data_IF_808086110172
#
_entry.id   IF_808086110172
#
_cell.length_a   1.000
_cell.length_b   1.000
_cell.length_c   1.000
_cell.angle_alpha   90.00
_cell.angle_beta   90.00
_cell.angle_gamma   90.00
#
_symmetry.space_group_name_H-M   'P 1'
#
loop_
_entity.id
_entity.type
_entity.pdbx_description
1 polymer ?
#
# COMPACT_ATOMS: atom_id res chain seq x y z
N UNK A 1 -18.96 -19.18 -14.70
CA UNK A 1 -17.59 -18.70 -13.39
C UNK A 1 -17.15 -18.78 -14.26
N UNK A 2 -16.34 -20.65 -14.44
CA UNK A 2 -15.04 -20.66 -14.92
C UNK A 2 -14.95 -20.11 -16.34
N UNK A 3 -15.63 -19.38 -17.05
CA UNK A 3 -15.71 -18.70 -18.20
C UNK A 3 -14.87 -17.13 -18.02
N UNK A 4 -15.78 -16.67 -17.27
CA UNK A 4 -15.62 -15.15 -16.38
C UNK A 4 -14.20 -15.32 -15.74
N UNK A 5 -14.08 -16.45 -15.08
CA UNK A 5 -12.45 -16.37 -14.59
C UNK A 5 -11.36 -16.38 -15.26
N UNK A 6 -11.15 -17.19 -16.79
CA UNK A 6 -10.27 -17.30 -17.37
C UNK A 6 -10.20 -15.67 -18.59
N UNK A 7 -11.66 -15.25 -18.71
CA UNK A 7 -11.54 -13.72 -19.61
C UNK A 7 -10.76 -13.23 -19.19
N UNK A 8 -11.26 -12.85 -17.50
CA UNK A 8 -11.19 -11.38 -16.85
C UNK A 8 -9.59 -11.12 -17.14
N UNK A 9 -8.75 -11.73 -16.84
CA UNK A 9 -7.39 -11.12 -16.66
C UNK A 9 -7.35 -10.93 -17.92
N UNK A 10 -7.80 -11.60 -19.13
CA UNK A 10 -6.95 -11.46 -20.37
C UNK A 10 -7.52 -9.95 -20.91
N UNK A 11 -8.61 -9.91 -20.52
CA UNK A 11 -9.20 -8.14 -20.61
C UNK A 11 -8.77 -7.20 -19.70
N UNK A 12 -8.29 -7.72 -18.46
CA UNK A 12 -8.25 -6.28 -17.92
C UNK A 12 -6.81 -6.50 -16.91
N UNK A 13 -6.06 -7.24 -17.10
CA UNK A 13 -4.73 -6.94 -16.96
C UNK A 13 -3.75 -5.95 -17.57
N UNK A 14 -4.24 -5.25 -18.32
CA UNK A 14 -3.62 -4.04 -18.59
C UNK A 14 -4.07 -2.50 -17.93
N UNK A 15 -5.37 -3.10 -16.85
CA UNK A 15 -5.96 -1.69 -15.99
C UNK A 15 -5.22 -1.70 -14.94
N UNK A 16 -4.35 -0.52 -14.95
CA UNK A 16 -3.31 0.07 -13.97
C UNK A 16 -3.88 1.52 -13.35
N UNK A 17 -5.20 1.51 -12.46
CA UNK A 17 -6.07 2.88 -12.39
C UNK A 17 -5.00 3.87 -11.72
N UNK A 18 -4.07 3.52 -10.85
CA UNK A 18 -3.03 4.19 -10.49
C UNK A 18 -2.30 5.58 -11.16
N UNK A 19 -2.19 4.51 -12.68
CA UNK A 19 -1.75 5.21 -14.04
C UNK A 19 -2.22 6.23 -14.52
N UNK A 20 -3.75 6.31 -14.65
CA UNK A 20 -4.78 6.65 -15.33
C UNK A 20 -4.68 8.01 -13.82
N UNK A 21 -5.36 8.18 -12.84
CA UNK A 21 -5.43 9.15 -12.03
C UNK A 21 -4.23 9.94 -11.44
N UNK A 22 -2.89 9.50 -12.09
CA UNK A 22 -1.95 10.27 -11.59
C UNK A 22 -1.60 11.12 -12.59
N UNK A 23 -1.27 12.61 -12.37
CA UNK A 23 -1.42 13.62 -12.96
C UNK A 23 0.25 14.10 -14.01
N UNK A 24 0.17 14.45 -15.07
CA UNK A 24 1.10 14.64 -15.83
C UNK A 24 2.24 15.61 -14.73
N UNK A 25 3.38 14.96 -14.68
CA UNK A 25 4.70 15.67 -14.33
C UNK A 25 4.77 16.33 -13.03
N UNK A 26 3.70 15.54 -12.25
CA UNK A 26 3.97 15.67 -10.46
C UNK A 26 5.23 16.00 -10.11
N UNK A 27 6.76 16.05 -10.47
CA UNK A 27 7.17 16.69 -9.52
C UNK A 27 7.25 17.63 -9.85
N UNK A 28 7.26 18.57 -11.03
CA UNK A 28 7.75 19.93 -11.83
C UNK A 28 6.30 19.92 -11.23
N UNK A 29 5.03 19.82 -11.33
CA UNK A 29 4.20 20.71 -10.43
C UNK A 29 3.93 21.00 -9.07
N UNK A 30 4.90 19.57 -8.45
CA UNK A 30 5.04 20.21 -6.92
C UNK A 30 5.79 21.48 -6.96
N UNK A 31 6.78 21.32 -7.08
CA UNK A 31 8.16 22.37 -7.26
C UNK A 31 7.35 24.00 -7.62
N UNK A 32 6.48 24.10 -8.48
CA UNK A 32 6.12 25.15 -9.29
C UNK A 32 5.06 25.97 -8.37
N UNK A 33 4.02 24.63 -7.63
CA UNK A 33 3.08 25.06 -6.47
C UNK A 33 4.01 25.79 -5.50
N UNK A 34 4.43 25.08 -4.85
CA UNK A 34 5.43 25.14 -3.43
C UNK A 34 6.58 26.68 -3.87
N UNK A 35 6.82 26.84 -4.82
CA UNK A 35 7.26 28.07 -4.80
C UNK A 35 6.67 29.70 -5.04
N UNK A 36 5.72 29.19 -6.36
CA UNK A 36 4.36 29.76 -6.21
C UNK A 36 3.63 30.76 -4.55
N UNK A 37 3.36 29.22 -3.73
CA UNK A 37 3.27 29.27 -2.13
C UNK A 37 3.85 30.17 -1.75
N UNK A 38 4.89 30.21 -1.97
CA UNK A 38 6.29 30.96 -0.65
C UNK A 38 6.50 32.42 -1.45
N UNK A 39 5.88 32.39 -2.83
CA UNK A 39 6.06 33.89 -3.41
C UNK A 39 4.42 34.83 -3.07
N UNK A 40 3.54 34.07 -2.02
CA UNK A 40 2.65 34.42 -2.00
C UNK A 40 1.49 34.39 -2.76
N UNK A 41 1.61 33.42 -3.93
CA UNK A 41 0.48 33.06 -4.85
C UNK A 41 -0.45 32.33 -4.53
N UNK A 42 -1.78 32.05 -4.79
CA UNK A 42 -2.84 31.11 -3.98
C UNK A 42 -3.70 30.95 -4.82
N UNK A 43 -3.04 29.92 -6.31
CA UNK A 43 -3.77 29.49 -7.20
C UNK A 43 -4.30 28.14 -6.69
N UNK A 44 -5.03 27.18 -7.18
CA UNK A 44 -4.97 25.75 -7.29
C UNK A 44 -4.48 25.31 -8.43
N UNK A 45 -3.50 24.32 -8.30
CA UNK A 45 -2.80 23.75 -9.23
C UNK A 45 -3.78 23.08 -10.12
N UNK A 46 -3.62 23.17 -11.47
CA UNK A 46 -4.29 22.09 -12.55
C UNK A 46 -3.54 21.10 -12.80
N UNK A 47 -4.26 19.84 -12.80
CA UNK A 47 -4.35 18.73 -13.07
C UNK A 47 -4.45 18.09 -14.63
N UNK A 48 -3.54 17.41 -15.31
CA UNK A 48 -3.60 16.99 -16.83
C UNK A 48 -3.42 15.40 -16.58
N UNK A 49 -4.16 14.39 -17.42
CA UNK A 49 -3.72 13.10 -17.36
C UNK A 49 -3.77 12.76 -18.71
N UNK A 50 -2.57 13.46 -19.59
CA UNK A 50 -2.83 12.90 -20.84
C UNK A 50 -1.97 11.80 -21.20
N UNK A 51 -0.62 11.91 -20.62
CA UNK A 51 0.18 10.48 -20.73
C UNK A 51 -0.49 9.39 -20.15
N UNK A 52 -1.42 9.16 -18.66
CA UNK A 52 -1.75 8.31 -18.61
C UNK A 52 -2.99 7.33 -19.26
N UNK A 53 -3.80 8.42 -19.76
CA UNK A 53 -4.60 8.20 -20.72
C UNK A 53 -4.02 7.20 -22.18
N UNK A 54 -3.23 8.18 -22.65
CA UNK A 54 -2.63 7.53 -24.01
C UNK A 54 -1.80 6.48 -23.66
N UNK A 55 -0.93 6.10 -22.32
CA UNK A 55 -0.32 5.29 -22.40
C UNK A 55 -1.50 3.75 -21.98
N UNK A 56 -2.57 3.96 -21.89
CA UNK A 56 -3.07 2.84 -21.37
C UNK A 56 -4.06 2.44 -22.90
N UNK A 57 -4.93 3.69 -23.48
CA UNK A 57 -5.03 3.56 -25.05
C UNK A 57 -3.67 2.83 -26.08
N UNK A 58 -2.54 3.27 -25.96
CA UNK A 58 -1.73 2.39 -26.68
C UNK A 58 -1.07 1.28 -26.50
N UNK A 59 -1.60 0.81 -25.04
CA UNK A 59 -1.03 -0.26 -24.51
C UNK A 59 -2.37 -1.77 -25.33
N UNK A 60 -3.62 -1.25 -25.06
CA UNK A 60 -4.85 -1.94 -25.59
C UNK A 60 -4.69 -2.01 -26.96
N UNK A 61 -4.24 -0.97 -27.73
CA UNK A 61 -4.23 -0.93 -29.43
C UNK A 61 -3.16 -2.10 -29.46
N UNK A 62 -2.05 -2.28 -29.21
CA UNK A 62 -1.16 -2.90 -29.19
C UNK A 62 -1.84 -4.57 -29.49
N UNK A 63 -2.62 -4.61 -28.19
CA UNK A 63 -3.04 -6.24 -27.99
C UNK A 63 -4.19 -6.04 -28.86
N UNK A 64 -4.75 -4.99 -30.31
CA UNK A 64 -5.52 -5.50 -30.85
C UNK A 64 -7.20 -5.48 -30.63
N UNK A 65 -7.25 -4.33 -29.15
CA UNK A 65 -8.44 -4.27 -28.42
C UNK A 65 -8.21 -3.07 -28.10
N UNK A 66 -9.48 -2.77 -27.92
CA UNK A 66 -10.20 -1.36 -27.43
C UNK A 66 -10.73 -0.53 -26.00
N UNK A 67 -10.96 0.63 -25.33
CA UNK A 67 -11.38 0.34 -24.31
C UNK A 67 -13.09 0.38 -24.71
N UNK A 68 -13.62 0.80 -25.41
CA UNK A 68 -14.99 0.37 -26.19
C UNK A 68 -15.53 -1.34 -26.21
N UNK A 69 -14.23 -2.00 -26.54
CA UNK A 69 -14.58 -3.33 -26.88
C UNK A 69 -14.85 -3.74 -26.21
N UNK A 70 -13.24 -3.51 -24.88
CA UNK A 70 -13.22 -4.36 -23.51
C UNK A 70 -14.67 -3.74 -22.45
N UNK A 71 -14.98 -2.73 -22.64
CA UNK A 71 -16.41 -2.43 -22.05
C UNK A 71 -17.81 -3.47 -22.40
N UNK A 72 -17.79 -3.52 -23.73
CA UNK A 72 -19.01 -4.44 -24.37
C UNK A 72 -18.76 -6.09 -23.96
N UNK A 73 -17.83 -6.19 -23.56
CA UNK A 73 -17.26 -7.79 -23.10
C UNK A 73 -17.75 -7.90 -21.55
N UNK A 74 -17.03 -6.66 -21.31
CA UNK A 74 -17.27 -6.61 -19.57
C UNK A 74 -18.79 -6.66 -19.10
N UNK A 75 -19.24 -5.95 -19.99
CA UNK A 75 -20.95 -5.71 -20.14
C UNK A 75 -21.43 -6.58 -20.10
N UNK A 76 -21.34 -7.54 -21.11
CA UNK A 76 -21.97 -8.80 -21.61
C UNK A 76 -21.99 -9.94 -20.52
N UNK A 77 -20.46 -10.08 -19.91
CA UNK A 77 -19.86 -10.94 -19.15
C UNK A 77 -20.84 -10.77 -17.90
N UNK A 78 -20.60 -9.59 -17.21
CA UNK A 78 -21.64 -8.76 -16.39
C UNK A 78 -23.16 -9.66 -16.28
N UNK A 79 -23.94 -9.41 -17.90
CA UNK A 79 -24.94 -9.69 -17.92
C UNK A 79 -25.71 -11.23 -17.62
N UNK A 80 -24.46 -11.97 -18.09
CA UNK A 80 -24.81 -13.52 -17.99
C UNK A 80 -24.30 -14.37 -16.71
N UNK A 81 -23.55 -13.24 -15.97
CA UNK A 81 -23.18 -13.99 -14.35
C UNK A 81 -24.40 -13.18 -13.79
N UNK A 82 -24.52 -12.44 -13.90
CA UNK A 82 -25.98 -11.78 -12.74
C UNK A 82 -27.08 -12.73 -13.55
N UNK A 83 -27.58 -13.28 -14.88
CA UNK A 83 -28.57 -13.42 -14.69
C UNK A 83 -28.10 -15.48 -14.68
N UNK A 84 -27.11 -15.59 -14.23
CA UNK A 84 -26.56 -17.05 -13.87
C UNK A 84 -27.23 -17.76 -12.20
N UNK A 85 -28.38 -18.68 -12.62
CA UNK A 85 -28.93 -18.88 -11.05
C UNK A 85 -27.91 -19.58 -10.26
N UNK A 86 -28.52 -19.59 -8.87
CA UNK A 86 -27.48 -20.13 -7.87
C UNK A 86 -28.85 -20.64 -7.17
N UNK A 87 -28.77 -22.36 -6.74
CA UNK A 87 -29.36 -22.79 -6.19
C UNK A 87 -29.33 -22.79 -4.55
N UNK A 88 -31.05 -22.84 -4.25
CA UNK A 88 -31.30 -21.99 -2.90
C UNK A 88 -30.32 -22.94 -1.95
N UNK A 89 -29.71 -22.17 -0.80
CA UNK A 89 -28.77 -23.09 -0.17
C UNK A 89 -26.97 -23.26 -0.68
N UNK A 90 -27.18 -22.87 -1.71
CA UNK A 90 -25.48 -22.66 -2.30
C UNK A 90 -24.61 -21.61 -2.18
N UNK A 91 -24.64 -21.37 -0.60
CA UNK A 91 -23.84 -19.95 -0.24
C UNK A 91 -22.37 -19.39 -1.06
N UNK A 92 -21.76 -20.45 -1.17
CA UNK A 92 -20.72 -20.88 -2.02
C UNK A 92 -20.80 -20.11 -3.47
N UNK A 93 -21.74 -20.95 -4.62
CA UNK A 93 -21.71 -20.44 -5.34
C UNK A 93 -22.86 -18.73 -5.66
N UNK A 94 -23.40 -18.07 -4.56
CA UNK A 94 -23.87 -17.02 -4.33
C UNK A 94 -23.22 -15.93 -3.73
N UNK A 95 -21.60 -16.20 -3.33
CA UNK A 95 -20.45 -15.69 -2.53
C UNK A 95 -19.71 -15.33 -4.13
N UNK A 96 -18.92 -16.76 -5.02
CA UNK A 96 -18.56 -16.47 -5.82
C UNK A 96 -18.89 -15.79 -7.07
N UNK A 97 -20.42 -15.58 -7.30
CA UNK A 97 -21.72 -14.47 -8.10
C UNK A 97 -21.22 -13.22 -7.61
N UNK A 98 -21.42 -13.14 -6.37
CA UNK A 98 -21.39 -11.65 -6.28
C UNK A 98 -19.68 -11.38 -6.02
N UNK A 99 -18.52 -11.96 -5.97
CA UNK A 99 -17.17 -11.41 -5.91
C UNK A 99 -17.24 -11.20 -7.62
N UNK A 100 -17.43 -11.76 -8.29
CA UNK A 100 -17.33 -11.74 -10.42
C UNK A 100 -18.10 -10.95 -10.41
N UNK A 101 -19.33 -10.60 -10.11
CA UNK A 101 -19.72 -9.18 -10.25
C UNK A 101 -18.78 -7.65 -9.77
N UNK A 102 -18.54 -8.05 -8.63
CA UNK A 102 -17.73 -6.84 -8.08
C UNK A 102 -16.73 -6.60 -8.76
N UNK A 103 -15.48 -7.61 -9.08
CA UNK A 103 -14.67 -7.29 -9.80
C UNK A 103 -14.77 -7.15 -11.64
N UNK A 104 -16.12 -7.09 -11.93
CA UNK A 104 -16.41 -6.91 -13.26
C UNK A 104 -16.90 -5.33 -13.32
N UNK A 105 -18.13 -5.00 -12.05
CA UNK A 105 -18.23 -3.56 -11.59
C UNK A 105 -17.18 -2.74 -11.40
N UNK A 106 -15.67 -3.18 -10.63
CA UNK A 106 -14.30 -2.67 -10.99
C UNK A 106 -13.75 -2.26 -11.86
N UNK A 107 -13.93 -3.58 -12.63
CA UNK A 107 -12.70 -2.82 -14.10
C UNK A 107 -13.96 -2.18 -14.89
N UNK A 108 -15.02 -2.08 -14.75
CA UNK A 108 -15.87 -1.40 -15.68
C UNK A 108 -15.96 0.22 -15.22
N UNK A 109 -15.89 0.50 -13.91
CA UNK A 109 -15.24 1.46 -13.68
C UNK A 109 -13.89 2.12 -13.80
N UNK A 110 -12.91 1.22 -14.36
CA UNK A 110 -11.48 1.54 -14.40
C UNK A 110 -11.95 2.43 -15.98
N UNK A 111 -12.82 1.85 -16.81
CA UNK A 111 -13.25 2.04 -18.30
C UNK A 111 -13.94 3.98 -18.26
N UNK A 112 -15.12 3.68 -16.73
CA UNK A 112 -15.36 4.62 -16.64
C UNK A 112 -14.61 6.18 -16.43
N UNK A 113 -13.82 5.47 -15.79
CA UNK A 113 -12.26 6.81 -14.94
C UNK A 113 -11.70 6.92 -16.52
N UNK A 114 -11.11 6.49 -17.22
CA UNK A 114 -10.51 6.34 -18.72
C UNK A 114 -11.68 7.48 -19.39
N UNK A 115 -13.24 7.32 -19.30
CA UNK A 115 -13.67 7.96 -20.08
C UNK A 115 -14.07 9.71 -19.59
N UNK A 116 -14.25 9.71 -18.44
CA UNK A 116 -14.21 11.07 -17.36
C UNK A 116 -13.19 11.72 -17.60
N UNK A 117 -11.58 11.09 -17.43
CA UNK A 117 -10.33 11.46 -17.83
C UNK A 117 -10.28 12.11 -19.12
N UNK A 118 -10.51 11.78 -19.97
CA UNK A 118 -10.62 11.79 -21.64
C UNK A 118 -11.28 12.93 -21.96
N UNK A 119 -12.50 12.60 -21.40
CA UNK A 119 -13.64 13.48 -21.70
C UNK A 119 -14.52 15.32 -21.07
N UNK A 120 -13.15 14.80 -19.76
CA UNK A 120 -13.11 16.31 -18.56
C UNK A 120 -14.34 16.35 -18.12
N UNK A 121 -15.10 14.93 -17.52
CA UNK A 121 -16.14 14.78 -17.00
C UNK A 121 -15.96 14.36 -15.58
N UNK A 122 -16.52 15.52 -14.49
CA UNK A 122 -15.70 15.24 -13.11
C UNK A 122 -17.03 14.71 -12.82
N UNK A 123 -17.86 14.12 -12.90
CA UNK A 123 -19.17 13.30 -12.80
C UNK A 123 -18.89 11.59 -12.52
N UNK A 124 -18.47 11.31 -13.78
CA UNK A 124 -17.93 10.01 -14.21
C UNK A 124 -17.11 9.97 -13.51
N UNK A 125 -15.70 10.41 -13.54
CA UNK A 125 -14.53 10.16 -12.69
C UNK A 125 -14.64 9.96 -11.10
N UNK A 126 -15.79 10.94 -10.49
CA UNK A 126 -16.09 10.64 -9.16
C UNK A 126 -17.16 9.20 -9.02
N UNK A 127 -17.89 9.36 -10.09
CA UNK A 127 -19.16 7.92 -9.80
C UNK A 127 -17.93 6.53 -10.34
N UNK A 128 -16.67 6.95 -10.71
CA UNK A 128 -15.93 5.62 -10.72
C UNK A 128 -14.99 5.19 -9.87
N UNK A 129 -14.23 6.39 -9.26
CA UNK A 129 -13.36 6.23 -7.91
C UNK A 129 -14.83 5.84 -6.91
N UNK A 130 -15.75 6.50 -6.53
CA UNK A 130 -16.78 5.79 -5.67
C UNK A 130 -17.11 4.36 -5.59
N UNK A 131 -16.83 3.82 -7.01
CA UNK A 131 -17.54 2.67 -7.14
C UNK A 131 -16.33 1.02 -6.81
N UNK A 132 -15.01 1.87 -6.97
CA UNK A 132 -13.48 1.21 -6.60
C UNK A 132 -13.29 1.21 -5.38
N UNK A 133 -13.18 2.39 -4.87
CA UNK A 133 -12.93 2.69 -3.30
C UNK A 133 -14.09 2.72 -2.24
N UNK A 134 -14.93 2.70 -2.43
CA UNK A 134 -16.06 3.42 -1.40
C UNK A 134 -16.34 4.51 -1.64
N UNK A 135 -17.59 4.83 -0.73
CA UNK A 135 -17.55 6.19 -0.19
C UNK A 135 -16.41 6.70 0.83
N UNK A 136 -16.07 7.97 1.03
CA UNK A 136 -15.00 8.39 1.59
C UNK A 136 -15.26 8.08 3.16
N UNK A 137 -15.00 9.33 3.87
CA UNK A 137 -14.90 9.60 5.32
C UNK A 137 -15.91 9.50 6.22
N UNK A 138 -16.38 8.63 6.56
CA UNK A 138 -16.98 8.73 7.64
C UNK A 138 -17.03 9.09 9.08
N UNK A 139 -18.17 9.30 10.21
CA UNK A 139 -17.72 10.03 11.38
C UNK A 139 -16.97 9.57 12.64
N UNK A 140 -17.29 7.57 12.05
CA UNK A 140 -16.22 7.02 12.90
C UNK A 140 -14.90 7.19 12.98
N UNK A 141 -14.54 7.03 11.65
CA UNK A 141 -12.83 6.71 11.06
C UNK A 141 -12.56 8.73 11.18
N UNK A 142 -13.55 9.35 10.95
CA UNK A 142 -12.90 11.15 11.53
C UNK A 142 -12.63 10.91 12.54
N UNK A 143 -13.68 10.57 13.41
CA UNK A 143 -12.81 10.60 15.12
C UNK A 143 -11.92 9.86 15.61
N UNK A 144 -11.89 8.73 15.32
CA UNK A 144 -10.34 7.94 15.47
C UNK A 144 -9.24 8.63 14.94
N UNK A 145 -9.32 9.55 13.39
CA UNK A 145 -8.34 10.13 13.32
C UNK A 145 -8.24 11.48 13.75
N UNK A 146 -8.88 12.43 14.73
CA UNK A 146 -8.62 12.88 15.35
C UNK A 146 -8.45 12.87 16.93
N UNK A 147 -8.53 11.52 17.44
CA UNK A 147 -7.97 10.56 18.53
C UNK A 147 -6.45 10.70 17.98
N UNK A 148 -5.88 9.52 16.76
CA UNK A 148 -4.50 9.85 16.56
C UNK A 148 -3.71 10.79 16.65
N UNK A 149 -4.55 11.82 16.07
CA UNK A 149 -4.00 13.29 15.30
C UNK A 149 -3.74 13.88 16.93
N UNK A 150 -4.23 13.64 18.00
CA UNK A 150 -4.08 14.46 19.32
C UNK A 150 -3.04 13.68 19.92
N UNK A 151 -2.89 12.24 19.65
CA UNK A 151 -1.48 11.68 20.39
C UNK A 151 -0.42 12.08 19.55
N UNK A 152 -0.01 12.41 18.51
CA UNK A 152 1.15 13.07 17.61
C UNK A 152 1.56 14.63 17.92
N UNK A 153 0.41 14.72 17.79
CA UNK A 153 0.60 16.58 18.68
C UNK A 153 1.21 16.57 20.10
N UNK A 154 0.84 15.81 21.29
CA UNK A 154 0.90 15.35 22.71
C UNK A 154 2.19 15.04 22.86
N UNK A 155 2.79 13.87 21.58
CA UNK A 155 3.59 13.61 21.57
C UNK A 155 5.30 14.37 20.97
N UNK A 156 4.03 15.32 20.12
CA UNK A 156 5.75 15.93 19.04
C UNK A 156 6.10 15.02 18.11
N UNK A 157 5.44 14.01 17.69
CA UNK A 157 6.46 12.95 17.02
C UNK A 157 6.85 12.89 15.79
N UNK A 158 6.16 14.23 15.14
CA UNK A 158 7.07 14.67 13.95
C UNK A 158 8.53 15.61 14.32
N UNK A 159 8.59 15.90 15.36
CA UNK A 159 9.71 16.84 15.38
C UNK A 159 11.14 16.46 15.45
N UNK A 160 11.01 14.60 15.34
CA UNK A 160 12.14 13.90 14.87
C UNK A 160 12.31 13.86 13.21
N UNK A 161 11.79 14.00 12.17
CA UNK A 161 11.15 13.86 10.96
C UNK A 161 12.85 14.31 10.55
N UNK A 162 13.45 15.52 11.16
CA UNK A 162 14.27 16.30 10.28
C UNK A 162 15.64 16.53 11.89
N UNK A 163 15.80 15.69 12.38
CA UNK A 163 16.69 16.29 13.45
C UNK A 163 17.08 14.24 14.06
N UNK A 164 18.54 14.13 13.96
CA UNK A 164 18.84 13.02 14.96
C UNK A 164 18.26 13.18 16.40
N UNK A 165 17.83 12.22 16.61
CA UNK A 165 16.90 12.24 17.96
C UNK A 165 17.51 12.60 19.36
N UNK A 166 17.25 13.86 19.74
CA UNK A 166 17.68 14.16 20.86
C UNK A 166 17.83 12.98 22.25
N UNK A 167 18.79 12.22 23.07
CA UNK A 167 18.29 11.97 23.87
C UNK A 167 17.48 12.77 25.31
N UNK A 168 17.01 11.97 25.52
CA UNK A 168 16.19 12.70 26.79
C UNK A 168 14.28 12.38 26.91
N UNK A 169 13.92 12.10 25.66
CA UNK A 169 12.58 12.07 25.50
C UNK A 169 11.57 10.75 25.79
N UNK A 170 10.69 10.40 26.75
CA UNK A 170 10.01 9.36 27.17
C UNK A 170 10.78 7.99 26.73
N UNK A 171 10.66 7.53 28.22
CA UNK A 171 11.18 6.09 28.02
C UNK A 171 10.83 5.06 26.70
N UNK A 172 11.42 4.82 25.60
CA UNK A 172 10.84 3.89 24.58
C UNK A 172 10.07 2.88 25.36
N UNK A 173 8.98 2.59 24.59
CA UNK A 173 8.75 1.01 24.51
C UNK A 173 9.98 -0.17 24.39
N UNK A 174 10.30 -1.04 25.41
CA UNK A 174 11.80 -1.40 25.44
C UNK A 174 11.32 -2.27 24.29
N UNK A 175 11.52 -2.34 23.03
CA UNK A 175 11.99 -3.18 21.56
C UNK A 175 12.92 -4.55 22.30
N UNK A 176 12.79 -5.79 21.55
CA UNK A 176 13.56 -6.88 22.27
C UNK A 176 14.79 -6.68 21.54
N UNK A 177 14.96 -5.62 20.70
CA UNK A 177 16.69 -5.90 20.23
C UNK A 177 17.46 -4.97 21.55
N UNK A 178 18.79 -5.50 21.56
CA UNK A 178 19.50 -4.46 22.30
C UNK A 178 20.40 -3.83 21.88
N UNK A 179 20.15 -2.17 22.39
CA UNK A 179 20.69 -0.93 21.91
C UNK A 179 21.67 -0.64 20.88
N UNK A 180 22.60 -1.09 21.27
CA UNK A 180 24.08 -1.60 19.95
C UNK A 180 22.70 -1.96 18.90
N UNK A 181 22.12 -3.35 19.02
CA UNK A 181 21.98 -3.69 17.65
C UNK A 181 20.85 -2.84 16.92
N UNK A 182 20.22 -2.42 17.86
CA UNK A 182 18.88 -1.45 17.35
C UNK A 182 19.45 -0.31 16.62
N UNK A 183 20.30 0.73 17.36
CA UNK A 183 21.09 1.60 16.65
C UNK A 183 22.05 1.42 15.68
N UNK A 184 22.54 0.16 15.20
CA UNK A 184 23.63 -0.21 14.14
C UNK A 184 21.96 -0.34 12.59
N UNK A 185 21.00 -1.30 12.94
CA UNK A 185 19.90 -1.08 12.03
C UNK A 185 18.99 -0.11 11.95
N UNK A 186 19.03 1.39 12.68
CA UNK A 186 18.68 2.44 12.34
C UNK A 186 19.33 3.36 12.13
N UNK A 187 20.46 2.97 12.07
CA UNK A 187 21.76 4.18 11.90
C UNK A 187 22.83 3.70 10.93
N UNK A 188 23.15 2.69 11.12
CA UNK A 188 24.62 2.09 10.69
C UNK A 188 24.55 2.44 9.00
N UNK A 189 25.33 1.24 8.37
CA UNK A 189 25.49 1.75 6.43
C UNK A 189 23.99 1.13 6.36
N UNK A 190 23.81 1.86 5.43
CA UNK A 190 22.46 1.69 4.50
C UNK A 190 23.26 -0.18 4.20
N UNK A 191 21.91 -0.84 3.96
CA UNK A 191 21.90 -1.96 2.95
C UNK A 191 21.31 -1.55 1.50
N UNK A 192 21.55 -1.82 0.59
CA UNK A 192 21.65 -1.71 -0.79
C UNK A 192 20.30 -2.42 -1.22
N UNK A 193 19.66 -1.92 -2.46
CA UNK A 193 18.65 -2.57 -3.14
C UNK A 193 19.01 -4.19 -3.68
N UNK A 194 20.31 -4.24 -3.88
CA UNK A 194 20.07 -5.70 -3.94
C UNK A 194 20.45 -6.59 -3.30
N UNK A 195 21.12 -6.54 -2.01
CA UNK A 195 20.40 -7.30 -0.44
C UNK A 195 19.03 -7.36 0.02
N UNK A 196 18.19 -6.36 -0.69
CA UNK A 196 16.99 -6.14 -0.54
C UNK A 196 16.68 -7.42 -1.39
N UNK A 197 16.72 -7.21 -2.67
CA UNK A 197 16.19 -8.09 -3.25
C UNK A 197 16.73 -9.63 -2.85
N UNK A 198 17.84 -10.19 -2.64
CA UNK A 198 17.94 -11.64 -2.27
C UNK A 198 17.19 -11.20 -0.59
N UNK A 199 16.83 -10.85 0.11
CA UNK A 199 16.10 -11.09 0.83
C UNK A 199 14.47 -11.31 0.11
N UNK A 200 14.06 -10.75 -0.11
CA UNK A 200 12.36 -10.95 -0.83
C UNK A 200 12.83 -11.78 -1.95
N UNK A 201 13.58 -12.67 -2.49
CA UNK A 201 13.79 -13.87 -3.19
C UNK A 201 13.96 -14.92 -2.21
N UNK A 202 14.74 -14.72 -1.06
CA UNK A 202 14.61 -15.55 0.11
C UNK A 202 13.36 -16.20 0.76
N UNK A 203 12.55 -14.67 1.17
CA UNK A 203 11.16 -14.96 1.59
C UNK A 203 10.34 -15.90 0.47
N UNK A 204 10.27 -14.94 -0.62
CA UNK A 204 9.56 -16.41 -2.00
C UNK A 204 9.82 -17.56 -2.37
N UNK A 205 10.80 -17.95 -2.12
CA UNK A 205 11.66 -19.12 -1.77
C UNK A 205 10.76 -20.51 -0.87
N UNK A 206 11.12 -19.41 -0.02
CA UNK A 206 9.84 -20.41 1.28
C UNK A 206 8.78 -20.38 0.83
N UNK A 207 7.71 -19.48 0.53
CA UNK A 207 6.27 -19.28 0.06
C UNK A 207 6.29 -20.73 -0.88
N UNK A 208 7.31 -20.48 -1.91
CA UNK A 208 7.51 -22.02 -3.20
C UNK A 208 7.45 -23.14 -2.27
N UNK A 209 8.20 -23.30 -1.42
CA UNK A 209 8.32 -24.55 -0.66
C UNK A 209 7.49 -25.01 0.50
N UNK A 210 6.78 -23.69 0.63
CA UNK A 210 5.46 -24.08 1.90
C UNK A 210 4.77 -24.64 0.96
N UNK A 211 4.52 -24.03 -0.38
CA UNK A 211 3.10 -24.97 -1.54
C UNK A 211 3.77 -25.95 -1.73
N UNK A 212 4.77 -26.33 -2.18
CA UNK A 212 5.00 -27.65 -2.51
C UNK A 212 5.07 -28.63 -1.79
N UNK A 213 5.42 -28.42 -0.58
CA UNK A 213 5.28 -29.46 0.61
C UNK A 213 3.91 -29.41 0.97
N UNK A 214 2.65 -28.61 0.80
CA UNK A 214 1.45 -28.67 1.71
C UNK A 214 0.37 -29.57 0.14
N UNK A 215 0.96 -28.95 -1.11
CA UNK A 215 0.12 -29.72 -2.13
C UNK A 215 0.50 -30.97 -2.75
N UNK A 216 2.00 -31.06 -2.90
CA UNK A 216 2.31 -31.98 -3.35
C UNK A 216 2.66 -31.66 -5.20
N UNK A 217 2.92 -30.53 -5.15
CA UNK A 217 2.73 -30.43 -6.87
C UNK A 217 4.01 -28.74 -7.02
N UNK A 218 4.39 -28.84 -7.69
CA UNK A 218 5.36 -27.74 -8.34
C UNK A 218 4.53 -26.48 -8.41
N UNK A 219 5.06 -25.44 -7.40
CA UNK A 219 4.60 -24.13 -7.44
C UNK A 219 4.57 -23.43 -8.95
N UNK A 220 2.97 -23.17 -9.33
CA UNK A 220 2.96 -22.64 -10.72
C UNK A 220 3.64 -21.35 -11.39
N UNK A 221 4.69 -21.59 -12.06
CA UNK A 221 4.97 -20.78 -12.68
C UNK A 221 4.52 -19.37 -13.20
N UNK A 222 3.57 -19.34 -14.14
CA UNK A 222 2.94 -18.08 -14.46
C UNK A 222 2.57 -17.42 -13.16
N UNK A 223 2.29 -17.48 -11.57
CA UNK A 223 2.30 -17.01 -10.39
C UNK A 223 3.00 -16.77 -9.46
N UNK A 224 4.69 -17.09 -10.14
CA UNK A 224 5.63 -16.61 -9.15
C UNK A 224 6.33 -15.30 -9.80
N UNK A 225 6.10 -14.30 -8.52
CA UNK A 225 6.61 -13.29 -8.27
C UNK A 225 7.67 -12.99 -8.96
N UNK A 226 8.07 -12.15 -9.94
CA UNK A 226 9.43 -11.57 -10.76
C UNK A 226 10.14 -11.01 -9.75
N UNK A 227 11.27 -10.71 -9.01
CA UNK A 227 11.74 -9.46 -8.19
C UNK A 227 12.90 -8.51 -9.31
N UNK A 228 12.63 -7.44 -9.45
CA UNK A 228 13.23 -6.33 -10.56
C UNK A 228 13.70 -5.25 -9.36
N UNK A 229 15.16 -4.73 -10.02
CA UNK A 229 15.59 -3.59 -9.95
C UNK A 229 15.34 -2.74 -11.05
N UNK A 230 14.64 -1.74 -10.61
CA UNK A 230 14.21 -1.09 -11.75
C UNK A 230 14.16 0.52 -11.22
N UNK A 231 14.77 1.71 -11.60
CA UNK A 231 14.52 3.27 -11.01
C UNK A 231 12.95 3.27 -11.45
N UNK A 232 12.59 3.04 -12.64
CA UNK A 232 11.01 3.68 -12.89
C UNK A 232 10.33 3.36 -11.21
N UNK A 233 10.29 2.50 -10.86
CA UNK A 233 9.79 2.51 -9.42
C UNK A 233 9.77 3.55 -8.95
N UNK A 234 8.48 3.97 -7.96
CA UNK A 234 8.72 5.47 -6.94
C UNK A 234 8.88 4.79 -5.53
N UNK A 235 8.85 3.69 -5.43
CA UNK A 235 9.04 3.05 -4.07
C UNK A 235 9.06 1.55 -4.34
N UNK A 236 9.17 1.14 -3.46
CA UNK A 236 9.01 -0.95 -3.24
C UNK A 236 7.41 -1.40 -3.68
N UNK A 237 7.37 -1.83 -4.45
CA UNK A 237 5.87 -1.72 -4.67
C UNK A 237 5.47 -3.68 -5.40
N UNK A 238 4.18 -4.27 -5.00
CA UNK A 238 3.96 -5.54 -5.20
C UNK A 238 3.01 -5.36 -6.34
N UNK A 239 2.88 -5.89 -7.50
CA UNK A 239 2.03 -5.85 -8.47
C UNK A 239 1.65 -7.45 -8.87
N UNK A 240 0.66 -7.71 -8.03
CA UNK A 240 0.35 -8.85 -8.82
C UNK A 240 -0.99 -8.97 -9.31
N UNK A 241 -1.19 -7.50 -10.15
CA UNK A 241 -1.76 -7.64 -11.33
C UNK A 241 -1.08 -7.37 -12.63
N UNK A 242 -0.85 -7.94 -13.35
CA UNK A 242 0.31 -7.25 -14.26
C UNK A 242 -0.11 -8.35 -15.51
N UNK A 243 0.31 -7.56 -16.43
CA UNK A 243 0.62 -8.37 -18.23
C UNK A 243 1.19 -9.77 -18.29
N UNK A 244 2.56 -9.52 -17.55
CA UNK A 244 3.82 -10.02 -17.84
C UNK A 244 4.20 -11.36 -16.80
N UNK A 245 2.60 -11.33 -15.78
CA UNK A 245 2.60 -12.17 -14.36
C UNK A 245 2.93 -11.49 -13.30
N UNK A 246 2.80 -11.79 -12.31
CA UNK A 246 3.07 -10.81 -10.74
C UNK A 246 4.39 -10.26 -10.81
N UNK A 247 4.89 -9.01 -10.38
CA UNK A 247 6.04 -8.34 -10.17
C UNK A 247 6.10 -7.73 -8.87
N UNK A 248 7.53 -7.47 -8.42
CA UNK A 248 8.19 -6.94 -7.09
C UNK A 248 9.01 -6.03 -7.78
N UNK A 249 8.66 -4.38 -8.05
CA UNK A 249 9.50 -3.72 -8.21
C UNK A 249 10.37 -3.28 -7.40
N UNK A 250 11.87 -2.84 -7.18
CA UNK A 250 12.21 -2.35 -6.49
C UNK A 250 13.67 -1.31 -6.96
N UNK A 251 13.34 0.25 -6.84
CA UNK A 251 14.07 1.21 -6.93
C UNK A 251 15.07 1.06 -6.51
N UNK A 252 16.45 1.15 -7.71
CA UNK A 252 18.36 1.14 -6.73
C UNK A 252 18.64 2.19 -5.96
N UNK A 253 17.80 1.96 -4.55
CA UNK A 253 18.20 3.25 -3.65
C UNK A 253 18.30 2.31 -1.93
N UNK A 254 19.52 2.50 -1.92
CA UNK A 254 19.95 1.69 -0.84
C UNK A 254 19.33 2.65 0.39
N UNK A 255 18.63 2.29 1.65
CA UNK A 255 18.08 2.29 2.56
C UNK A 255 18.73 1.67 4.32
N UNK A 256 18.63 2.23 5.13
CA UNK A 256 18.37 1.55 6.38
C UNK A 256 17.97 0.19 6.44
N UNK A 257 18.56 -1.01 7.14
CA UNK A 257 17.96 -2.23 7.51
C UNK A 257 16.64 -2.27 8.31
N UNK A 258 16.72 -1.20 9.15
CA UNK A 258 15.05 -1.17 9.69
C UNK A 258 14.56 -0.70 8.58
N UNK A 259 14.08 -0.26 7.51
CA UNK A 259 12.96 0.46 7.19
C UNK A 259 12.95 -0.20 5.75
N UNK A 260 13.90 -1.21 5.86
CA UNK A 260 13.93 -2.54 4.77
C UNK A 260 12.87 -3.49 5.35
N UNK A 261 13.36 -4.04 6.86
CA UNK A 261 12.53 -4.91 7.66
C UNK A 261 10.68 -4.40 7.69
N UNK A 262 10.61 -3.08 7.58
CA UNK A 262 9.71 -2.59 7.22
C UNK A 262 8.97 -3.12 6.08
N UNK A 263 9.53 -2.93 5.18
CA UNK A 263 9.02 -2.69 3.94
C UNK A 263 9.03 -4.84 3.74
N UNK A 264 9.96 -5.30 3.89
CA UNK A 264 9.12 -6.90 4.21
C UNK A 264 8.38 -7.74 4.43
N UNK A 265 8.22 -6.85 5.69
CA UNK A 265 6.69 -6.96 6.91
C UNK A 265 5.79 -6.87 6.03
N UNK A 266 5.76 -5.12 5.24
CA UNK A 266 4.33 -4.55 4.39
C UNK A 266 4.27 -5.54 3.34
N UNK A 267 5.37 -5.57 1.84
CA UNK A 267 5.13 -6.08 0.99
C UNK A 267 4.44 -7.38 1.21
N UNK A 268 5.92 -8.23 1.64
CA UNK A 268 6.26 -9.19 1.30
C UNK A 268 5.19 -10.21 2.33
N UNK A 269 5.31 -10.00 3.39
CA UNK A 269 4.96 -11.35 4.26
C UNK A 269 3.20 -10.46 4.50
N UNK A 270 3.33 -9.80 3.72
CA UNK A 270 1.15 -9.13 3.72
C UNK A 270 1.15 -8.62 2.59
N UNK A 271 1.49 -8.20 1.38
CA UNK A 271 0.82 -8.27 0.19
C UNK A 271 0.81 -9.16 -0.35
N UNK A 272 2.27 -9.81 -0.55
CA UNK A 272 2.41 -10.69 -1.92
C UNK A 272 1.29 -12.07 -1.03
N UNK A 273 1.92 -11.82 0.16
CA UNK A 273 1.46 -13.49 0.73
C UNK A 273 -0.18 -13.66 0.96
N UNK A 274 -0.46 -12.20 1.27
CA UNK A 274 -2.38 -12.02 1.05
C UNK A 274 -2.82 -12.26 -0.45
N UNK A 275 -2.27 -12.38 -1.20
CA UNK A 275 -2.21 -12.31 -2.86
C UNK A 275 -2.40 -13.68 -3.15
N UNK A 276 -1.15 -14.32 -2.63
CA UNK A 276 -1.09 -15.59 -2.83
C UNK A 276 -2.22 -16.64 -2.51
N UNK A 277 -2.47 -16.33 -1.21
CA UNK A 277 -3.84 -17.06 -0.34
C UNK A 277 -4.89 -16.97 -1.34
N UNK A 278 -5.34 -15.49 -1.61
CA UNK A 278 -6.50 -15.27 -2.64
C UNK A 278 -6.45 -15.86 -3.39
N UNK A 279 -5.73 -16.26 -3.95
CA UNK A 279 -5.26 -16.40 -5.37
C UNK A 279 -5.83 -18.35 -5.08
N UNK A 280 -4.57 -18.93 -4.17
CA UNK A 280 -5.01 -20.22 -4.25
C UNK A 280 -6.52 -21.22 -3.12
N UNK A 281 -6.90 -20.13 -2.72
CA UNK A 281 -8.09 -20.62 -1.85
C UNK A 281 -9.70 -20.08 -2.62
N UNK A 282 -9.56 -18.65 -3.31
CA UNK A 282 -11.03 -17.93 -4.14
C UNK A 282 -10.73 -18.33 -5.49
N UNK A 283 -9.48 -18.08 -6.14
CA UNK A 283 -8.89 -17.67 -7.43
C UNK A 283 -9.53 -16.26 -8.01
N UNK A 284 -9.86 -15.66 -7.06
CA UNK A 284 -11.13 -14.15 -7.57
C UNK A 284 -10.33 -12.73 -6.11
N UNK A 285 -9.95 -13.59 -5.40
CA UNK A 285 -9.22 -12.65 -4.32
C UNK A 285 -8.00 -12.27 -4.20
N UNK A 286 -7.45 -12.67 -5.42
CA UNK A 286 -6.11 -12.26 -5.51
C UNK A 286 -5.34 -12.38 -7.26
N UNK A 287 -4.05 -12.38 -7.49
CA UNK A 287 -4.06 -11.87 -8.27
C UNK A 287 -4.30 -11.09 -9.54
N UNK A 288 -4.58 -11.48 -10.95
CA UNK A 288 -5.16 -10.50 -11.91
C UNK A 288 -6.74 -10.37 -11.37
N UNK A 289 -6.97 -10.72 -10.51
CA UNK A 289 -8.70 -10.95 -10.51
C UNK A 289 -8.89 -10.19 -8.89
N UNK A 290 -8.19 -9.45 -8.74
CA UNK A 290 -8.12 -8.77 -7.09
C UNK A 290 -9.24 -7.63 -8.10
N UNK A 291 -9.91 -7.04 -6.61
CA UNK A 291 -10.62 -6.05 -7.19
C UNK A 291 -9.51 -4.82 -6.35
N UNK A 292 -9.53 -3.40 -6.84
CA UNK A 292 -8.75 -2.20 -6.30
C UNK A 292 -8.94 -2.13 -4.82
N UNK A 293 -9.76 -2.29 -4.27
CA UNK A 293 -10.44 -1.96 -3.01
C UNK A 293 -9.34 -1.95 -1.85
N UNK A 294 -8.31 -1.09 -1.43
CA UNK A 294 -7.07 -2.02 -1.01
C UNK A 294 -7.46 -1.65 0.72
N UNK A 295 -8.74 -1.54 1.56
CA UNK A 295 -9.10 -1.11 2.97
C UNK A 295 -8.30 -2.94 3.53
N UNK A 296 -8.53 -3.68 3.07
CA UNK A 296 -8.13 -4.81 3.84
C UNK A 296 -6.51 -5.42 3.59
N UNK A 297 -6.23 -4.98 2.55
CA UNK A 297 -5.01 -5.14 1.88
C UNK A 297 -3.71 -4.27 2.62
N UNK A 298 -4.07 -3.10 2.80
CA UNK A 298 -3.39 -2.18 3.58
C UNK A 298 -3.58 -1.93 4.73
N UNK A 299 -4.57 -2.08 5.51
CA UNK A 299 -5.03 -2.57 6.59
C UNK A 299 -4.28 -3.80 7.47
N UNK A 300 -4.48 -4.79 6.67
CA UNK A 300 -3.52 -6.28 7.23
C UNK A 300 -1.67 -5.79 7.13
N UNK A 301 -1.49 -4.97 6.08
CA UNK A 301 0.08 -4.67 6.04
C UNK A 301 0.69 -3.88 6.87
N UNK A 302 -0.35 -2.76 7.18
CA UNK A 302 0.44 -1.80 7.89
C UNK A 302 -0.21 -2.32 9.93
N UNK A 303 -1.18 -2.72 10.20
CA UNK A 303 -0.68 -3.57 11.13
C UNK A 303 0.48 -4.77 11.38
N UNK A 304 0.24 -5.28 11.38
CA UNK A 304 1.63 -6.50 11.12
C UNK A 304 2.66 -5.97 10.84
N UNK A 305 3.49 -4.37 9.83
CA UNK A 305 4.18 -3.49 9.76
C UNK A 305 4.58 -2.96 11.38
N UNK A 306 3.42 -2.19 12.23
CA UNK A 306 3.42 -1.52 12.91
C UNK A 306 3.80 -2.30 14.48
N UNK A 307 3.06 -3.60 14.58
CA UNK A 307 3.50 -4.67 15.85
C UNK A 307 5.04 -5.31 15.58
N UNK A 308 5.60 -5.57 14.25
CA UNK A 308 6.41 -6.27 14.04
C UNK A 308 7.67 -5.02 14.58
N UNK A 309 7.68 -3.80 13.67
CA UNK A 309 8.40 -2.42 14.63
C UNK A 309 8.27 -2.18 16.16
N UNK A 310 7.59 -2.04 16.76
CA UNK A 310 6.77 -2.08 18.26
C UNK A 310 7.86 -2.88 18.91
N UNK A 311 7.46 -4.52 18.49
CA UNK A 311 8.10 -5.66 18.82
C UNK A 311 9.79 -5.63 18.95
N UNK A 312 10.87 -5.54 17.67
CA UNK A 312 11.99 -5.46 17.75
C UNK A 312 12.81 -4.27 18.11
N UNK A 313 12.01 -2.73 17.74
CA UNK A 313 12.43 -1.37 17.96
C UNK A 313 11.87 -0.72 18.99
N UNK A 314 10.93 -1.47 19.72
CA UNK A 314 10.37 -0.24 20.37
C UNK A 314 9.71 0.93 20.00
N UNK A 315 9.52 0.98 18.85
CA UNK A 315 8.51 1.91 17.73
C UNK A 315 7.15 1.89 18.25
N UNK A 316 7.15 2.97 19.15
CA UNK A 316 5.12 3.22 19.29
C UNK A 316 4.70 3.66 18.38
N UNK A 317 5.23 4.49 17.13
CA UNK A 317 4.93 4.36 16.43
C UNK A 317 3.38 4.74 15.61
N UNK A 318 2.49 5.22 16.39
CA UNK A 318 0.45 4.70 15.77
C UNK A 318 0.60 4.83 14.66
N UNK A 319 0.02 4.79 13.64
CA UNK A 319 -0.30 4.72 11.97
C UNK A 319 -0.35 6.02 11.62
N UNK A 320 0.58 6.96 10.71
CA UNK A 320 1.05 8.19 10.47
C UNK A 320 -0.36 8.87 9.37
N UNK A 321 -1.35 8.39 9.57
CA UNK A 321 -2.12 8.85 8.45
C UNK A 321 -3.40 9.52 8.76
N UNK A 322 -3.75 10.28 9.78
CA UNK A 322 -4.85 11.04 10.46
C UNK A 322 -5.19 12.05 9.23
N UNK A 323 -3.99 12.53 8.53
CA UNK A 323 -4.04 13.37 7.57
C UNK A 323 -4.68 13.07 6.89
N UNK A 324 -4.67 11.67 5.94
CA UNK A 324 -5.70 11.44 4.63
C UNK A 324 -6.84 11.82 4.64
N UNK A 325 -7.77 11.35 5.86
CA UNK A 325 -8.77 10.97 6.83
C UNK A 325 -9.08 12.24 6.83
N UNK A 326 -8.49 13.85 7.30
CA UNK A 326 -9.24 14.66 7.57
C UNK A 326 -8.78 15.67 6.10
N UNK A 327 -7.97 15.42 5.00
CA UNK A 327 -7.95 15.81 3.50
C UNK A 327 -9.00 15.60 3.20
N UNK A 328 -9.16 14.25 2.84
CA UNK A 328 -10.56 13.21 2.41
C UNK A 328 -11.63 14.32 2.77
N UNK A 329 -12.11 14.14 3.47
CA UNK A 329 -13.37 14.51 4.31
C UNK A 329 -13.61 16.11 3.81
N UNK A 330 -12.62 17.13 3.99
CA UNK A 330 -12.23 18.48 3.44
C UNK A 330 -12.83 18.16 2.69
N UNK A 331 -12.43 17.73 1.41
CA UNK A 331 -12.53 17.83 -0.20
C UNK A 331 -13.85 17.09 -0.19
N UNK A 332 -14.45 16.51 0.00
CA UNK A 332 -15.93 15.86 0.18
C UNK A 332 -16.84 16.82 0.58
N UNK A 333 -16.31 17.83 1.51
CA UNK A 333 -16.87 18.69 1.69
C UNK A 333 -17.08 20.53 1.19
N UNK A 334 -16.17 19.81 -0.28
CA UNK A 334 -15.97 20.62 -1.17
C UNK A 334 -15.12 21.69 -0.99
N UNK A 335 -13.96 21.75 0.07
CA UNK A 335 -12.80 22.52 0.01
C UNK A 335 -11.93 22.23 -1.22
N UNK A 336 -11.19 23.49 -1.88
CA UNK A 336 -9.89 23.42 -2.60
C UNK A 336 -8.92 22.71 -2.64
N UNK A 337 -8.46 22.25 -3.43
CA UNK A 337 -6.63 21.91 -2.92
C UNK A 337 -6.03 22.82 -2.17
N UNK A 338 -6.12 24.07 -2.99
CA UNK A 338 -5.10 25.10 -1.60
C UNK A 338 -5.44 25.33 -0.28
N UNK A 339 -7.02 25.06 0.52
CA UNK A 339 -7.52 25.12 1.33
C UNK A 339 -7.31 23.90 2.45
N UNK A 340 -7.16 22.69 1.85
CA UNK A 340 -6.97 21.78 1.81
C UNK A 340 -5.63 21.51 2.16
N UNK A 341 -4.30 21.98 1.41
CA UNK A 341 -3.19 21.94 1.64
C UNK A 341 -2.78 23.02 2.82
N UNK A 342 -3.37 23.95 2.71
CA UNK A 342 -3.05 25.08 4.11
C UNK A 342 -3.57 24.26 5.53
N UNK A 343 -4.32 23.25 5.39
CA UNK A 343 -4.69 22.55 6.54
C UNK A 343 -3.98 22.14 6.87
N UNK A 344 -3.65 21.28 5.66
CA UNK A 344 -2.42 19.61 6.23
C UNK A 344 -1.53 20.14 6.49
N UNK A 345 -0.75 21.36 6.42
CA UNK A 345 1.21 22.22 6.57
C UNK A 345 0.63 22.57 7.70
N UNK A 346 -0.29 23.52 8.34
CA UNK A 346 -0.74 23.94 9.94
C UNK A 346 -0.70 22.40 10.34
N UNK A 347 -1.58 21.48 10.32
CA UNK A 347 -2.02 20.24 10.82
C UNK A 347 -0.21 19.85 11.50
N UNK A 348 0.44 19.37 10.54
CA UNK A 348 1.96 18.98 10.64
C UNK A 348 2.99 19.76 11.33
N UNK A 349 2.80 21.04 11.21
CA UNK A 349 3.48 22.04 11.75
C UNK A 349 3.12 22.18 13.27
N UNK A 350 1.91 22.18 13.73
CA UNK A 350 1.42 21.83 15.18
C UNK A 350 2.00 20.49 15.88
N UNK A 351 2.12 19.32 14.82
CA UNK A 351 2.85 17.82 15.36
C UNK A 351 3.80 18.29 15.35
N UNK A 352 4.97 19.13 15.05
CA UNK A 352 6.34 19.56 15.21
C UNK A 352 7.10 19.08 13.92
N UNK A 353 6.48 19.29 12.59
CA UNK A 353 7.40 18.54 11.03
C UNK A 353 8.31 20.64 10.95
N UNK A 354 9.17 20.72 11.02
CA UNK A 354 9.51 21.37 10.22
C UNK A 354 8.65 22.19 8.89
N UNK A 355 8.58 23.99 9.01
CA UNK A 355 7.93 24.33 7.48
C UNK A 355 8.06 23.62 6.17
N UNK A 356 9.65 23.34 5.89
CA UNK A 356 9.85 22.81 4.51
C UNK A 356 9.35 21.10 4.41
N UNK A 357 9.46 20.47 5.40
CA UNK A 357 8.95 19.33 5.23
C UNK A 357 7.14 19.01 5.80
N UNK A 358 6.60 20.19 6.57
CA UNK A 358 5.48 20.11 6.66
C UNK A 358 4.56 20.47 5.43
N UNK A 359 5.20 21.38 4.74
CA UNK A 359 4.59 21.78 3.35
C UNK A 359 4.87 20.75 2.27
N UNK A 360 6.14 19.73 2.36
CA UNK A 360 6.26 18.78 1.11
C UNK A 360 5.35 17.93 1.28
N UNK A 361 4.97 17.53 2.90
CA UNK A 361 3.99 16.59 3.46
C UNK A 361 2.49 16.68 2.85
N UNK A 362 2.31 17.94 3.13
CA UNK A 362 1.07 18.39 2.70
C UNK A 362 0.62 18.45 1.52
N UNK A 363 1.77 18.82 0.75
CA UNK A 363 1.24 18.57 -1.00
C UNK A 363 1.40 17.24 -1.58
N UNK A 364 2.11 16.12 -0.74
CA UNK A 364 1.79 14.69 -0.72
C UNK A 364 0.46 14.16 -0.48
N UNK A 365 0.11 14.55 0.42
CA UNK A 365 -1.18 14.23 0.95
C UNK A 365 -2.48 15.08 0.06
N UNK A 366 -2.29 16.17 -0.22
CA UNK A 366 -3.41 16.70 -0.68
C UNK A 366 -3.65 16.34 -2.40
N UNK A 367 -2.24 16.26 -2.61
CA UNK A 367 -2.09 15.62 -4.10
C UNK A 367 -2.66 13.86 -4.21
N UNK A 368 -2.45 13.24 -3.40
CA UNK A 368 -3.24 11.74 -3.47
C UNK A 368 -4.69 12.10 -3.33
N UNK A 369 -5.16 12.91 -2.39
CA UNK A 369 -6.97 13.23 -2.36
C UNK A 369 -7.31 13.60 -3.27
N UNK A 370 -6.60 14.29 -4.06
CA UNK A 370 -7.12 15.21 -5.33
C UNK A 370 -6.72 14.80 -6.48
N UNK A 371 -6.46 13.31 -6.85
CA UNK A 371 -5.95 12.50 -7.92
C UNK A 371 -7.27 12.35 -8.29
N UNK A 372 -7.34 12.36 -10.06
CA UNK A 372 -8.87 12.36 -10.55
C UNK A 372 -9.50 13.25 -11.04
N UNK A 373 -9.09 14.73 -10.11
CA UNK A 373 -9.65 16.24 -10.31
C UNK A 373 -9.17 16.89 -11.52
N UNK A 374 -10.05 17.06 -12.09
CA UNK A 374 -9.82 18.09 -13.50
C UNK A 374 -9.71 19.37 -12.99
N UNK A 375 -10.79 19.74 -12.15
CA UNK A 375 -10.73 21.44 -11.39
C UNK A 375 -10.62 21.15 -9.94
N UNK A 376 -9.46 21.05 -9.66
CA UNK A 376 -9.04 21.15 -8.17
C UNK A 376 -9.58 22.11 -7.02
N UNK A 377 -10.40 23.25 -7.77
CA UNK A 377 -11.32 24.22 -7.18
C UNK A 377 -12.50 23.29 -6.54
N UNK A 378 -12.55 21.61 -7.08
CA UNK A 378 -13.01 21.19 -6.81
C UNK A 378 -15.05 21.31 -6.22
N UNK A 379 -15.61 21.88 -7.41
CA UNK A 379 -17.02 22.30 -7.50
C UNK A 379 -18.07 20.93 -7.68
N UNK A 380 -17.69 19.84 -7.34
CA UNK A 380 -18.55 18.56 -7.57
C UNK A 380 -17.72 18.05 -5.56
N UNK A 381 -17.79 18.27 -5.35
CA UNK A 381 -17.12 17.79 -3.61
C UNK A 381 -16.69 16.43 -3.84
N UNK A 382 -15.78 16.27 -4.22
CA UNK A 382 -15.73 14.63 -3.65
C UNK A 382 -14.16 14.71 -3.71
N UNK A 383 -13.51 13.51 -3.20
CA UNK A 383 -12.04 12.90 -3.10
C UNK A 383 -11.88 12.15 -4.00
N UNK A 384 -10.39 11.46 -4.07
CA UNK A 384 -10.04 10.11 -3.96
C UNK A 384 -9.69 9.35 -2.15
N UNK A 385 -10.28 8.23 -2.02
CA UNK A 385 -10.53 7.83 -0.64
C UNK A 385 -9.69 6.46 -0.91
N UNK A 386 -8.55 6.53 -1.73
CA UNK A 386 -7.66 5.30 -1.58
C UNK A 386 -7.00 5.34 -0.11
N UNK A 387 -6.43 6.46 0.23
CA UNK A 387 -5.78 6.13 0.79
C UNK A 387 -6.31 6.30 2.50
N UNK A 388 -7.74 6.26 2.39
CA UNK A 388 -8.25 5.93 3.87
C UNK A 388 -8.40 4.49 4.24
N UNK A 389 -7.63 3.53 3.25
CA UNK A 389 -7.48 2.22 3.69
C UNK A 389 -6.52 1.72 4.46
N UNK A 390 -5.42 2.84 4.62
CA UNK A 390 -4.60 2.72 5.77
C UNK A 390 -5.21 2.76 7.09
N UNK A 391 -5.78 3.92 8.05
CA UNK A 391 -6.40 3.79 8.89
C UNK A 391 -7.39 3.18 9.33
N UNK A 392 -8.46 2.81 8.56
CA UNK A 392 -9.57 2.20 8.31
C UNK A 392 -9.06 0.49 8.39
N UNK A 393 -8.56 0.20 7.81
CA UNK A 393 -8.04 -1.00 7.58
C UNK A 393 -7.29 -1.40 8.77
N UNK A 394 -6.83 -0.66 9.10
CA UNK A 394 -5.47 -1.16 10.21
C UNK A 394 -6.51 -1.04 11.55
N UNK A 395 -7.38 -0.34 11.98
CA UNK A 395 -8.07 -0.49 12.70
C UNK A 395 -9.48 -1.63 12.81
N UNK A 396 -9.44 -1.89 11.39
CA UNK A 396 -10.62 -3.31 10.91
C UNK A 396 -9.60 -4.31 11.40
N UNK A 397 -8.29 -5.01 11.28
CA UNK A 397 -7.78 -5.66 11.48
C UNK A 397 -7.14 -5.36 12.57
N UNK A 398 -6.50 -4.67 13.92
CA UNK A 398 -6.76 -4.96 14.84
C UNK A 398 -7.91 -5.58 15.78
N UNK A 399 -9.02 -5.18 15.36
CA UNK A 399 -10.22 -5.76 15.66
C UNK A 399 -10.98 -7.14 15.31
N UNK A 400 -10.08 -7.63 14.42
CA UNK A 400 -9.79 -9.09 13.58
C UNK A 400 -8.78 -9.80 14.92
N UNK A 401 -7.48 -9.19 14.82
CA UNK A 401 -6.36 -9.44 15.61
C UNK A 401 -6.76 -10.03 17.24
N UNK A 402 -7.59 -8.95 17.94
CA UNK A 402 -8.10 -9.07 19.18
C UNK A 402 -8.98 -10.17 19.28
N UNK A 403 -9.70 -10.63 17.96
CA UNK A 403 -11.03 -11.81 18.22
C UNK A 403 -10.33 -12.88 17.88
N UNK A 404 -9.00 -13.01 17.14
CA UNK A 404 -8.60 -14.54 16.88
C UNK A 404 -8.87 -14.71 15.65
N UNK A 405 -9.52 -13.63 14.98
CA UNK A 405 -10.30 -13.62 13.41
C UNK A 405 -9.27 -12.89 12.09
N UNK A 406 -7.79 -13.05 12.61
CA UNK A 406 -6.93 -12.36 11.40
C UNK A 406 -6.75 -13.36 10.09
N UNK A 407 -7.14 -14.37 10.33
CA UNK A 407 -7.14 -15.69 8.77
C UNK A 407 -8.02 -15.09 8.01
N UNK A 408 -9.43 -14.26 8.38
CA UNK A 408 -9.98 -13.89 7.74
C UNK A 408 -9.83 -13.16 6.46
N UNK A 409 -8.93 -11.83 6.99
CA UNK A 409 -8.09 -10.70 6.01
C UNK A 409 -7.54 -11.26 5.30
N UNK A 410 -6.01 -12.65 5.81
CA UNK A 410 -5.28 -12.80 5.45
C UNK A 410 -5.81 -14.12 4.32
N UNK A 411 -6.75 -14.64 4.13
CA UNK A 411 -7.07 -15.38 3.03
C UNK A 411 -7.20 -14.99 1.94
N UNK A 412 -7.87 -13.42 1.61
CA UNK A 412 -7.93 -13.03 0.38
C UNK A 412 -7.89 -11.48 0.35
N UNK A 413 -7.95 -10.87 -0.77
CA UNK A 413 -8.07 -9.08 -0.52
C UNK A 413 -9.89 -9.30 -1.29
N UNK A 414 -10.28 -8.70 -0.78
CA UNK A 414 -11.58 -8.24 -0.69
C UNK A 414 -12.39 -6.94 -0.66
N UNK A 415 -14.11 -6.65 -1.14
CA UNK A 415 -14.30 -5.35 -0.81
C UNK A 415 -14.47 -5.77 0.61
N UNK A 416 -14.86 -4.21 1.51
CA UNK A 416 -15.40 -3.77 3.05
C UNK A 416 -15.71 -4.98 4.06
N UNK A 417 -17.18 -5.56 3.37
CA UNK A 417 -18.25 -6.47 3.95
C UNK A 417 -16.75 -8.31 3.47
N UNK A 418 -16.23 -8.22 2.98
CA UNK A 418 -15.52 -9.23 2.54
C UNK A 418 -15.30 -10.33 3.77
N UNK A 419 -14.81 -10.11 4.52
CA UNK A 419 -14.78 -11.19 5.84
C UNK A 419 -16.02 -11.13 6.62
N UNK A 420 -16.91 -10.33 6.49
CA UNK A 420 -18.46 -11.17 6.91
C UNK A 420 -18.64 -12.18 6.02
N UNK A 421 -18.46 -12.05 4.45
CA UNK A 421 -19.05 -13.18 3.32
C UNK A 421 -17.83 -14.25 3.60
N UNK A 422 -16.91 -13.97 4.18
CA UNK A 422 -15.93 -15.17 4.45
C UNK A 422 -16.29 -15.80 5.70
N UNK A 423 -16.77 -15.33 6.69
CA UNK A 423 -17.17 -15.77 8.18
C UNK A 423 -18.06 -16.61 7.76
N UNK A 424 -18.52 -16.81 6.74
CA UNK A 424 -19.44 -18.03 6.81
C UNK A 424 -18.84 -19.32 6.23
N UNK A 425 -18.02 -19.48 6.11
CA UNK A 425 -17.14 -20.73 5.59
C UNK A 425 -16.23 -21.26 7.10
N UNK A 426 -16.53 -22.24 6.82
CA UNK A 426 -15.52 -23.13 8.08
C UNK A 426 -14.40 -23.30 7.85
N UNK A 427 -13.18 -22.40 7.86
CA UNK A 427 -12.33 -22.16 7.92
C UNK A 427 -11.12 -21.52 8.95
N UNK A 428 -10.04 -22.11 9.21
CA UNK A 428 -8.72 -21.83 10.58
C UNK A 428 -8.01 -21.00 9.79
N UNK A 429 -6.93 -20.85 10.40
CA UNK A 429 -5.42 -20.38 9.93
C UNK A 429 -4.78 -21.51 9.36
N UNK A 430 -5.13 -22.95 9.80
CA UNK A 430 -4.44 -23.78 9.19
C UNK A 430 -4.75 -24.20 7.96
N UNK A 431 -6.08 -23.86 7.38
CA UNK A 431 -6.64 -23.70 5.90
C UNK A 431 -5.83 -23.05 4.88
N UNK A 432 -5.49 -22.36 5.32
CA UNK A 432 -4.96 -21.14 4.75
C UNK A 432 -3.35 -21.41 3.91
N UNK A 433 -3.46 -21.70 2.59
CA UNK A 433 -2.20 -21.85 1.56
C UNK A 433 -1.04 -21.77 2.41
N UNK A 434 -0.73 -20.43 2.79
CA UNK A 434 0.58 -19.77 3.42
C UNK A 434 -0.35 -19.16 4.84
N UNK A 435 -0.22 -19.63 5.88
CA UNK A 435 -0.76 -19.23 7.03
C UNK A 435 0.20 -18.09 6.97
N UNK A 436 0.30 -17.26 8.60
CA UNK A 436 1.36 -16.36 9.01
C UNK A 436 2.32 -16.98 10.02
N UNK A 437 3.56 -17.06 9.20
CA UNK A 437 5.08 -17.35 9.23
C UNK A 437 5.64 -16.01 9.17
N UNK A 438 5.45 -15.37 10.12
CA UNK A 438 6.47 -14.24 10.33
C UNK A 438 7.99 -14.26 9.83
N UNK A 439 8.43 -14.45 7.95
CA UNK A 439 9.46 -14.66 7.09
C UNK A 439 9.96 -13.29 7.04
N UNK A 440 9.52 -12.45 7.57
CA UNK A 440 10.76 -11.42 8.18
C UNK A 440 11.41 -11.45 9.72
N UNK A 441 10.86 -11.60 10.22
CA UNK A 441 11.24 -12.01 11.53
C UNK A 441 12.51 -13.30 11.18
N UNK A 442 11.98 -14.15 10.54
CA UNK A 442 12.89 -15.85 10.17
C UNK A 442 13.96 -15.30 9.54
N UNK A 443 13.98 -14.45 8.40
CA UNK A 443 15.31 -13.42 7.90
C UNK A 443 15.98 -12.79 8.54
N UNK A 444 15.62 -12.12 9.11
CA UNK A 444 16.35 -11.35 10.52
C UNK A 444 16.99 -12.18 11.12
N UNK A 445 16.79 -12.88 12.08
CA UNK A 445 17.15 -13.63 12.59
C UNK A 445 18.26 -14.63 12.01
N UNK A 446 18.02 -15.25 11.06
CA UNK A 446 19.03 -16.14 9.83
C UNK A 446 20.04 -15.72 9.74
N UNK A 447 19.69 -14.17 8.86
CA UNK A 447 20.35 -13.96 8.12
C UNK A 447 21.14 -12.80 8.40
N UNK A 448 20.29 -11.17 8.75
CA UNK A 448 20.61 -9.96 8.81
C UNK A 448 21.04 -10.47 10.74
N UNK A 449 20.47 -10.74 11.28
CA UNK A 449 21.17 -10.04 12.75
C UNK A 449 22.62 -10.65 12.87
N UNK A 450 22.92 -12.21 12.17
CA UNK A 450 24.34 -12.39 12.46
C UNK A 450 25.51 -11.50 11.76
N UNK A 451 24.56 -11.41 10.52
CA UNK A 451 25.53 -10.02 9.86
C UNK A 451 26.14 -8.91 10.75
N UNK A 452 25.17 -7.99 10.91
CA UNK A 452 24.65 -7.35 11.90
C UNK A 452 25.62 -7.12 13.16
N UNK A 453 25.37 -8.10 13.59
CA UNK A 453 26.43 -8.26 15.06
C UNK A 453 27.80 -8.69 14.97
N UNK A 454 28.68 -9.27 13.54
CA UNK A 454 29.50 -9.45 13.48
C UNK A 454 30.40 -8.08 13.15
N UNK A 455 29.32 -7.45 12.34
CA UNK A 455 29.95 -5.77 11.44
C UNK A 455 29.54 -5.48 13.18
N UNK A 456 29.29 -5.00 14.24
CA UNK A 456 29.05 -4.47 15.40
C UNK A 456 30.53 -5.11 16.07
N UNK A 457 30.90 -6.70 16.24
CA UNK A 457 32.18 -6.84 16.72
C UNK A 457 33.46 -6.37 16.34
N UNK A 458 33.32 -6.64 14.64
CA UNK A 458 34.43 -5.92 13.81
C UNK A 458 34.90 -4.40 14.54
N UNK A 459 33.91 -3.39 14.36
CA UNK A 459 34.07 -2.04 14.73
C UNK A 459 34.17 -1.91 16.59
N UNK A 460 33.52 -2.36 17.31
CA UNK A 460 34.51 -2.53 18.65
C UNK A 460 36.20 -2.91 18.40
N UNK A 461 36.38 -4.34 17.76
CA UNK A 461 37.82 -4.64 17.71
C UNK A 461 38.86 -3.61 17.17
N UNK A 462 37.99 -3.18 16.20
CA UNK A 462 38.96 -2.00 15.24
C UNK A 462 39.16 -0.47 16.21
N UNK A 463 38.08 -0.13 16.93
CA UNK A 463 38.09 1.07 17.87
C UNK A 463 39.03 0.57 19.27
N UNK A 464 39.16 -0.54 19.33
CA UNK A 464 40.32 -0.94 20.28
C UNK A 464 41.76 -1.52 20.23
N UNK A 465 42.16 -1.27 18.76
CA UNK A 465 43.48 -1.11 18.61
C UNK A 465 44.11 -0.21 17.80
N UNK A 466 43.32 1.16 18.04
CA UNK A 466 44.19 2.51 17.85
C UNK A 466 44.22 3.67 19.20
N UNK A 467 44.50 2.98 20.20
CA UNK A 467 45.60 3.66 21.23
C UNK A 467 47.06 3.93 21.05
N UNK A 468 47.56 4.57 20.42
CA UNK A 468 48.92 4.45 20.76
C UNK A 468 49.24 4.48 22.37
N UNK A 469 50.42 3.84 22.86
CA UNK A 469 50.40 4.37 23.98
C UNK A 469 51.02 5.82 24.27
N UNK A 470 50.41 6.40 25.49
CA UNK A 470 50.49 7.90 25.94
C UNK A 470 52.19 7.54 25.93
N UNK A 471 53.43 8.17 25.12
CA UNK A 471 54.75 7.98 25.78
C UNK A 471 55.78 7.77 24.27
N UNK A 472 55.14 8.42 23.14
CA UNK A 472 56.00 8.17 22.22
C UNK A 472 56.31 8.85 20.95
N UNK A 473 56.80 10.36 21.00
CA UNK A 473 57.02 11.32 20.36
C UNK A 473 58.57 10.91 19.20
N UNK A 474 58.14 11.31 18.07
CA UNK A 474 59.30 10.83 16.97
C UNK A 474 60.71 11.14 17.28
#
# INVERSE_FOLDING_TARGET
FVEALERLPALTARFNPVELYTADDVAALKERFLDDYKAGIRENPRFEYTQGVAKLRASLARDGTSPEAIKAELTELRAKIAAHPVAEGDDLAGLMKQAVLRKLDDDLSTVLLLEGLEGREEGKVKAALTTKYGAGVDDALYDAAKVVFGYLVETQAHASEGKKAKEGEAAPVQGNLPPALSAHLSKGESMSAAEFKDAVDWMLGRYYAAYEAKSGHAFPAALKYRVELDDSYSAIDVRDKSSDGPVIGIPDKARSPKKYLELLRHEIDMHARQSMNGHFMFGFAGGALKVDEETWYEGLAKHNEIELMREMFGDDSQPTMPYFTFAIRMAEEGKSFLEVFDAMAKLRMAAGSSEKLALSNAWNATYRVFRGHIDTANPDAYAMPKDQAYLRGWMLQAQLSERGLSHLNEAGIGPLDGPELLSRFDFGPEDLMFPDVNLTQAWFEEVLRPKAEAELAAKAEGAGGARPAPGQEP
#
